data_IF_527494338597
#
_entry.id   IF_527494338597
#
_cell.length_a   1.000
_cell.length_b   1.000
_cell.length_c   1.000
_cell.angle_alpha   90.00
_cell.angle_beta   90.00
_cell.angle_gamma   90.00
#
_symmetry.space_group_name_H-M   'P 1'
#
loop_
_entity.id
_entity.type
_entity.pdbx_description
1 polymer ?
#
# COMPACT_ATOMS: atom_id res chain seq x y z
N UNK A 1 0.78 18.84 -13.16
CA UNK A 1 -0.82 19.19 -13.66
C UNK A 1 -1.10 19.50 -15.19
N UNK A 2 0.20 19.84 -16.10
CA UNK A 2 -0.42 19.86 -16.97
C UNK A 2 -0.16 19.20 -18.06
N UNK A 3 0.34 17.69 -17.90
CA UNK A 3 0.19 16.69 -18.82
C UNK A 3 -1.26 16.54 -17.89
N UNK A 4 -1.99 16.51 -17.01
CA UNK A 4 -2.91 15.33 -16.88
C UNK A 4 -4.48 16.61 -17.57
N UNK A 5 -4.11 17.98 -17.42
CA UNK A 5 -5.13 18.74 -17.92
C UNK A 5 -5.04 18.73 -19.22
N UNK A 6 -4.35 18.15 -20.14
CA UNK A 6 -3.83 17.79 -21.63
C UNK A 6 -4.83 16.20 -22.06
N UNK A 7 -4.19 15.39 -21.11
CA UNK A 7 -5.10 14.43 -20.89
C UNK A 7 -6.35 14.36 -21.12
N UNK A 8 -7.21 15.06 -20.29
CA UNK A 8 -8.85 15.17 -19.86
C UNK A 8 -9.18 16.50 -20.80
N UNK A 9 -8.42 17.04 -22.05
CA UNK A 9 -9.20 17.44 -22.79
C UNK A 9 -9.19 19.01 -22.65
N UNK A 10 -8.48 19.45 -21.25
CA UNK A 10 -8.45 20.98 -20.98
C UNK A 10 -7.31 21.58 -21.73
N UNK A 11 -7.36 23.15 -22.38
CA UNK A 11 -6.22 23.89 -22.81
C UNK A 11 -5.34 24.32 -21.41
N UNK A 12 -4.29 24.60 -22.01
CA UNK A 12 -3.59 25.05 -20.98
C UNK A 12 -3.77 26.59 -20.59
N UNK A 13 -4.18 26.93 -19.45
CA UNK A 13 -4.34 28.35 -19.58
C UNK A 13 -2.78 29.26 -19.61
N UNK A 14 -2.94 30.18 -20.77
CA UNK A 14 -1.89 30.52 -21.31
C UNK A 14 -1.52 32.21 -20.54
N UNK A 15 -2.95 32.81 -20.33
CA UNK A 15 -3.15 34.28 -19.35
C UNK A 15 -3.57 34.10 -18.20
N UNK A 16 -3.06 34.81 -17.01
CA UNK A 16 -3.47 35.32 -15.85
C UNK A 16 -3.99 36.64 -15.73
N UNK A 17 -5.33 36.36 -14.64
CA UNK A 17 -5.36 35.87 -14.09
C UNK A 17 -6.79 34.30 -15.14
N UNK A 18 -6.75 33.51 -13.60
CA UNK A 18 -7.71 32.07 -14.32
C UNK A 18 -8.97 32.56 -14.64
N UNK A 19 -9.61 32.24 -15.28
CA UNK A 19 -11.20 32.12 -15.11
C UNK A 19 -11.89 30.83 -14.36
N UNK A 20 -12.80 31.36 -13.43
CA UNK A 20 -13.07 30.56 -12.58
C UNK A 20 -13.90 29.45 -13.06
N UNK A 21 -14.04 28.74 -14.28
CA UNK A 21 -14.43 27.46 -15.28
C UNK A 21 -12.95 27.04 -15.02
N UNK A 22 -11.65 27.85 -15.57
CA UNK A 22 -10.35 26.79 -15.46
C UNK A 22 -9.67 26.58 -14.29
N UNK A 23 -10.03 27.22 -12.96
CA UNK A 23 -9.94 27.29 -11.61
C UNK A 23 -10.55 25.92 -11.35
N UNK A 24 -12.04 25.50 -11.20
CA UNK A 24 -12.85 24.79 -11.01
C UNK A 24 -12.01 23.05 -11.97
N UNK A 25 -11.42 23.34 -13.15
CA UNK A 25 -11.19 22.06 -13.98
C UNK A 25 -9.40 22.06 -13.25
N UNK A 26 -8.62 23.07 -13.23
CA UNK A 26 -7.46 22.77 -11.93
C UNK A 26 -7.97 22.10 -11.09
N UNK A 27 -8.89 22.22 -10.35
CA UNK A 27 -9.03 21.71 -9.02
C UNK A 27 -9.48 20.03 -9.11
N UNK A 28 -10.28 19.96 -10.32
CA UNK A 28 -10.76 18.41 -10.42
C UNK A 28 -9.60 17.64 -10.84
N UNK A 29 -8.78 17.97 -11.30
CA UNK A 29 -7.46 17.16 -11.88
C UNK A 29 -6.53 17.22 -10.30
N UNK A 30 -6.11 18.77 -9.82
CA UNK A 30 -5.49 18.25 -8.54
C UNK A 30 -5.84 17.04 -7.52
N UNK A 31 -7.81 16.61 -7.88
CA UNK A 31 -8.12 16.20 -7.07
C UNK A 31 -7.84 14.22 -7.40
N UNK A 32 -8.24 14.33 -8.52
CA UNK A 32 -7.64 12.92 -9.18
C UNK A 32 -6.43 12.88 -9.03
N UNK A 33 -5.31 13.64 -9.17
CA UNK A 33 -3.88 12.98 -9.00
C UNK A 33 -3.89 12.58 -7.40
N UNK A 34 -4.42 13.57 -6.46
CA UNK A 34 -4.25 13.06 -4.84
C UNK A 34 -5.02 11.59 -4.88
N UNK A 35 -6.00 11.29 -5.46
CA UNK A 35 -6.38 10.16 -5.30
C UNK A 35 -5.86 9.06 -6.11
N UNK A 36 -4.81 9.27 -7.25
CA UNK A 36 -4.36 8.21 -7.67
C UNK A 36 -3.11 7.68 -6.95
N UNK A 37 -2.70 9.56 -6.20
CA UNK A 37 -1.28 8.65 -4.82
C UNK A 37 -1.80 7.51 -3.82
N UNK A 38 -2.92 8.60 -3.40
CA UNK A 38 -3.86 7.53 -2.46
C UNK A 38 -4.21 6.14 -2.44
N UNK A 39 -4.52 6.06 -3.96
CA UNK A 39 -5.02 4.25 -3.87
C UNK A 39 -4.00 3.68 -4.09
N UNK A 40 -2.82 3.90 -4.81
CA UNK A 40 -1.54 3.95 -4.92
C UNK A 40 -0.90 3.05 -3.43
N UNK A 41 -0.78 4.32 -2.67
CA UNK A 41 -0.03 3.88 -0.91
C UNK A 41 -0.75 3.28 -0.50
N UNK A 42 -2.13 3.14 -0.26
CA UNK A 42 -3.23 2.25 0.14
C UNK A 42 -2.85 0.90 -0.13
N UNK A 43 -2.92 0.57 -1.55
CA UNK A 43 -2.65 -0.68 -2.20
C UNK A 43 -0.91 -1.14 -1.47
N UNK A 44 -0.43 -0.72 -1.70
CA UNK A 44 1.46 -0.19 -1.03
C UNK A 44 0.97 -0.67 0.22
N UNK A 45 0.64 -0.13 1.07
CA UNK A 45 0.44 -0.61 2.34
C UNK A 45 -0.39 -2.77 2.72
N UNK A 46 -1.54 -2.18 2.02
CA UNK A 46 -2.08 -3.54 1.95
C UNK A 46 -1.25 -4.81 1.82
N UNK A 47 -0.57 -4.25 0.73
CA UNK A 47 0.57 -5.76 0.45
C UNK A 47 1.59 -5.63 1.41
N UNK A 48 2.56 -4.89 1.91
CA UNK A 48 3.23 -4.68 2.74
C UNK A 48 2.82 -5.23 4.29
N UNK A 49 1.15 -5.16 4.61
CA UNK A 49 0.78 -5.86 5.65
C UNK A 49 0.44 -7.34 5.35
N UNK A 50 0.07 -7.71 4.70
CA UNK A 50 0.13 -9.19 4.20
C UNK A 50 1.54 -9.73 3.74
N UNK A 51 2.27 -9.53 3.27
CA UNK A 51 3.75 -9.81 3.43
C UNK A 51 4.29 -9.69 5.42
N UNK A 52 3.91 -9.14 5.86
CA UNK A 52 4.21 -9.01 7.39
C UNK A 52 3.56 -10.08 8.14
N UNK A 53 2.56 -10.01 8.11
CA UNK A 53 1.52 -11.59 7.95
C UNK A 53 1.98 -12.67 7.56
N UNK A 54 2.37 -13.21 6.81
CA UNK A 54 2.92 -14.31 6.12
C UNK A 54 4.03 -14.88 6.63
N UNK A 55 4.89 -13.80 6.95
CA UNK A 55 6.67 -13.95 7.23
C UNK A 55 6.14 -13.97 9.12
N UNK A 56 4.94 -13.54 9.87
CA UNK A 56 5.00 -13.89 11.06
C UNK A 56 4.30 -15.21 11.19
N UNK A 57 3.67 -15.60 10.41
CA UNK A 57 2.95 -17.07 10.03
C UNK A 57 4.57 -18.23 10.53
N UNK A 58 4.97 -17.54 8.94
CA UNK A 58 6.03 -19.04 8.68
C UNK A 58 7.33 -18.57 10.17
N UNK A 59 7.25 -17.63 10.96
CA UNK A 59 8.27 -17.60 11.85
C UNK A 59 7.82 -18.19 13.53
N UNK A 60 6.18 -18.14 13.50
CA UNK A 60 5.03 -19.01 14.34
C UNK A 60 5.44 -20.62 13.84
N UNK A 61 5.14 -21.29 12.78
CA UNK A 61 5.64 -22.46 12.31
C UNK A 61 7.10 -23.13 12.38
N UNK A 62 7.79 -22.23 12.03
CA UNK A 62 9.28 -22.80 12.68
C UNK A 62 9.52 -23.16 14.01
N UNK A 63 8.74 -22.19 14.88
CA UNK A 63 9.11 -21.90 16.49
C UNK A 63 8.18 -23.18 16.95
N UNK A 64 7.23 -23.56 16.58
CA UNK A 64 6.12 -24.58 17.06
C UNK A 64 7.03 -25.62 16.30
N UNK A 65 7.45 -26.10 15.18
CA UNK A 65 8.35 -27.19 14.99
C UNK A 65 9.40 -27.66 16.23
N UNK A 66 10.19 -25.88 16.18
CA UNK A 66 10.70 -26.35 17.36
C UNK A 66 10.55 -27.10 18.71
N UNK A 67 9.71 -26.85 19.42
CA UNK A 67 8.99 -26.64 20.58
C UNK A 67 8.62 -28.12 20.76
N UNK A 68 7.84 -28.61 19.76
CA UNK A 68 7.55 -29.53 19.52
C UNK A 68 8.79 -30.70 19.58
N UNK A 69 9.52 -30.42 18.58
CA UNK A 69 10.99 -31.42 18.90
C UNK A 69 11.94 -31.68 20.26
N UNK A 70 12.12 -30.52 20.89
CA UNK A 70 12.09 -30.39 22.24
C UNK A 70 11.18 -30.70 23.20
N UNK A 71 9.72 -30.92 23.41
CA UNK A 71 9.08 -32.13 24.03
C UNK A 71 9.35 -33.44 24.00
N UNK A 72 9.24 -33.64 22.70
CA UNK A 72 9.42 -34.87 22.02
C UNK A 72 10.72 -35.45 22.40
N UNK A 73 11.71 -34.73 22.60
CA UNK A 73 13.18 -35.25 23.55
C UNK A 73 13.01 -35.26 24.99
N UNK A 74 12.35 -34.51 25.76
CA UNK A 74 12.25 -34.45 27.11
C UNK A 74 11.09 -35.40 27.92
N UNK A 75 9.98 -35.75 26.43
CA UNK A 75 9.32 -36.78 27.09
C UNK A 75 10.03 -38.10 27.03
N UNK A 76 10.91 -38.37 26.03
CA UNK A 76 11.72 -39.30 25.76
C UNK A 76 12.70 -39.93 27.11
N UNK A 77 13.43 -38.77 27.57
CA UNK A 77 14.01 -38.67 28.55
C UNK A 77 13.56 -39.06 30.17
N UNK A 78 12.44 -38.64 29.78
CA UNK A 78 11.09 -39.27 31.34
C UNK A 78 10.78 -40.50 31.65
N UNK A 79 10.81 -41.09 30.17
CA UNK A 79 10.43 -42.44 30.27
C UNK A 79 11.83 -43.66 29.94
N UNK A 80 12.43 -42.87 30.22
CA UNK A 80 14.00 -44.05 30.27
C UNK A 80 14.42 -43.71 31.78
#
# INVERSE_FOLDING_TARGET
EKRTLIAEGYPIPQRFPLTKSEERSLKKIRRKIKNKISAQESRRKKKEYMEELEKRVQLLDSRVRELEKENKALRQLKLA
#
